data_IF_215304250745
#
_entry.id   IF_215304250745
#
_cell.length_a   1.000
_cell.length_b   1.000
_cell.length_c   1.000
_cell.angle_alpha   90.00
_cell.angle_beta   90.00
_cell.angle_gamma   90.00
#
_symmetry.space_group_name_H-M   'P 1'
#
loop_
_entity.id
_entity.type
_entity.pdbx_description
1 polymer ?
#
# COMPACT_ATOMS: atom_id res chain seq x y z
N UNK A 1 14.15 11.18 -24.59
CA UNK A 1 15.02 12.64 -24.14
C UNK A 1 14.36 12.74 -23.02
N UNK A 2 14.65 13.10 -21.99
CA UNK A 2 14.33 13.36 -20.71
C UNK A 2 14.49 14.94 -20.92
N UNK A 3 13.72 15.56 -20.63
CA UNK A 3 13.93 17.34 -20.60
C UNK A 3 14.09 17.30 -19.13
N UNK A 4 14.92 17.89 -18.79
CA UNK A 4 16.01 17.88 -17.48
C UNK A 4 15.05 19.41 -16.69
N UNK A 5 13.90 19.28 -16.03
CA UNK A 5 12.44 19.75 -15.55
C UNK A 5 14.09 20.00 -14.33
N UNK A 6 13.71 21.63 -14.16
CA UNK A 6 14.25 22.49 -12.64
C UNK A 6 13.65 22.23 -11.71
N UNK A 7 13.80 22.55 -10.57
CA UNK A 7 13.19 22.38 -9.03
C UNK A 7 12.17 23.35 -9.46
N UNK A 8 12.04 24.42 -9.39
CA UNK A 8 10.75 25.40 -9.87
C UNK A 8 9.79 24.87 -10.86
N UNK A 9 10.29 24.30 -11.89
CA UNK A 9 9.37 23.95 -12.81
C UNK A 9 8.77 22.69 -12.27
N UNK A 10 9.33 21.99 -11.51
CA UNK A 10 8.55 20.83 -10.56
C UNK A 10 7.53 21.06 -9.58
N UNK A 11 8.04 22.05 -9.05
CA UNK A 11 6.82 22.64 -7.78
C UNK A 11 5.97 23.23 -8.72
N UNK A 12 6.18 24.08 -9.75
CA UNK A 12 5.09 25.05 -10.38
C UNK A 12 4.05 23.91 -11.18
N UNK A 13 4.73 22.93 -11.67
CA UNK A 13 3.35 22.15 -12.75
C UNK A 13 2.68 21.14 -11.16
N UNK A 14 3.38 20.67 -10.22
CA UNK A 14 2.50 20.12 -9.05
C UNK A 14 1.70 21.19 -8.52
N UNK A 15 1.79 22.39 -7.99
CA UNK A 15 0.85 23.47 -7.83
C UNK A 15 -0.16 23.34 -8.40
N UNK A 16 0.05 23.35 -9.78
CA UNK A 16 -0.77 23.38 -10.96
C UNK A 16 -1.63 22.28 -11.00
N UNK A 17 -1.14 20.79 -10.93
CA UNK A 17 -1.79 19.70 -10.95
C UNK A 17 -2.63 19.61 -9.32
N UNK A 18 -1.94 19.95 -8.36
CA UNK A 18 -3.09 20.13 -6.99
C UNK A 18 -4.54 21.33 -7.57
N UNK A 19 -4.31 22.43 -7.86
CA UNK A 19 -4.79 23.01 -8.15
C UNK A 19 -6.23 22.77 -9.06
N UNK A 20 -6.01 21.83 -10.25
CA UNK A 20 -7.60 20.89 -11.12
C UNK A 20 -7.62 19.77 -10.12
N UNK A 21 -7.35 19.46 -9.07
CA UNK A 21 -7.85 18.57 -8.21
C UNK A 21 -6.70 16.97 -8.37
N UNK A 22 -5.62 17.08 -9.06
CA UNK A 22 -4.69 16.30 -9.39
C UNK A 22 -3.95 15.86 -8.23
N UNK A 23 -2.78 14.69 -7.82
CA UNK A 23 -2.18 14.34 -7.08
C UNK A 23 -0.79 15.55 -7.35
N UNK A 24 -0.48 16.38 -6.17
CA UNK A 24 0.85 17.36 -6.46
C UNK A 24 1.88 16.02 -6.67
N UNK A 25 3.05 16.38 -7.16
CA UNK A 25 4.03 15.60 -7.37
C UNK A 25 4.73 14.88 -6.00
N UNK A 26 4.85 15.39 -4.93
CA UNK A 26 4.86 14.42 -3.40
C UNK A 26 4.47 13.54 -3.45
N UNK A 27 2.72 13.64 -3.66
CA UNK A 27 1.64 13.06 -3.10
C UNK A 27 1.72 11.53 -4.02
N UNK A 28 2.23 11.94 -5.14
CA UNK A 28 2.23 10.82 -6.64
C UNK A 28 3.53 10.08 -5.74
N UNK A 29 4.70 10.67 -5.48
CA UNK A 29 5.51 9.82 -4.97
C UNK A 29 5.28 9.04 -3.76
N UNK A 30 4.88 9.67 -3.17
CA UNK A 30 4.42 8.56 -1.84
C UNK A 30 3.15 7.88 -2.42
N UNK A 31 2.39 8.16 -2.90
CA UNK A 31 1.77 6.80 -3.59
C UNK A 31 2.09 5.94 -4.47
N UNK A 32 3.44 6.04 -5.58
CA UNK A 32 4.08 5.07 -5.88
C UNK A 32 4.94 4.46 -4.58
N UNK A 33 5.17 5.02 -3.64
CA UNK A 33 6.05 4.08 -2.22
C UNK A 33 5.36 3.16 -1.61
N UNK A 34 4.06 3.18 -2.00
CA UNK A 34 2.91 2.10 -1.40
C UNK A 34 3.11 0.96 -1.74
N UNK A 35 3.06 -0.21 -1.17
CA UNK A 35 2.48 -1.46 -1.60
C UNK A 35 1.74 -2.23 -1.06
N UNK A 36 0.89 -3.24 -2.35
CA UNK A 36 -0.18 -4.18 -2.02
C UNK A 36 0.39 -4.58 -0.15
N UNK A 37 -0.38 -5.15 0.91
CA UNK A 37 -0.08 -6.03 1.81
C UNK A 37 -1.57 -6.71 1.79
N UNK A 38 -1.37 -7.84 2.25
CA UNK A 38 -2.28 -8.76 2.18
C UNK A 38 -2.71 -9.27 3.71
N UNK A 39 -3.07 -9.02 4.44
CA UNK A 39 -3.54 -9.55 5.82
C UNK A 39 -4.60 -11.05 5.65
N UNK A 40 -4.29 -11.94 6.15
CA UNK A 40 -4.64 -13.23 6.45
C UNK A 40 -5.03 -13.56 7.79
N UNK A 41 -6.41 -13.36 8.06
CA UNK A 41 -7.17 -13.99 9.47
C UNK A 41 -8.11 -14.96 9.48
N UNK A 42 -8.47 -15.41 11.05
CA UNK A 42 -9.31 -16.01 10.78
C UNK A 42 -10.51 -15.48 11.93
N UNK A 43 -12.04 -15.63 11.16
CA UNK A 43 -12.70 -15.47 12.63
C UNK A 43 -13.23 -16.84 13.36
N UNK A 44 -14.30 -16.28 14.08
CA UNK A 44 -14.29 -17.15 15.49
C UNK A 44 -14.79 -18.31 14.64
N UNK A 45 -15.33 -18.63 13.61
CA UNK A 45 -15.54 -19.58 12.76
C UNK A 45 -14.19 -20.66 12.03
N UNK A 46 -13.20 -19.99 12.53
CA UNK A 46 -12.39 -20.49 11.20
C UNK A 46 -12.18 -20.00 9.74
N UNK A 47 -13.24 -19.18 9.48
CA UNK A 47 -12.93 -19.31 7.88
C UNK A 47 -11.52 -18.40 7.53
N UNK A 48 -10.97 -18.47 6.74
CA UNK A 48 -9.89 -17.67 6.18
C UNK A 48 -10.42 -16.16 6.13
N UNK A 49 -10.34 -15.01 6.23
CA UNK A 49 -10.76 -14.03 5.80
C UNK A 49 -8.72 -12.98 5.32
N UNK A 50 -9.43 -12.81 3.74
CA UNK A 50 -7.97 -11.49 3.77
C UNK A 50 -8.39 -10.78 3.56
N UNK A 51 -7.58 -9.15 3.96
CA UNK A 51 -7.82 -8.14 3.78
C UNK A 51 -7.02 -7.36 3.56
N UNK A 52 -6.36 -7.21 2.03
CA UNK A 52 -5.56 -5.89 1.47
C UNK A 52 -5.93 -4.55 1.48
N UNK A 53 -4.70 -4.16 1.39
CA UNK A 53 -4.82 -2.41 1.47
C UNK A 53 -3.70 -1.67 0.42
N UNK A 54 -3.34 -0.80 0.22
CA UNK A 54 -2.08 -0.15 0.05
C UNK A 54 -1.35 0.47 1.18
N UNK A 55 -0.24 0.35 1.41
CA UNK A 55 0.22 0.80 2.35
C UNK A 55 1.78 0.97 2.44
N UNK A 56 2.17 1.47 3.00
CA UNK A 56 3.76 2.08 2.81
C UNK A 56 4.75 0.79 3.59
N UNK A 57 3.96 0.60 4.90
CA UNK A 57 4.61 -0.15 5.38
C UNK A 57 4.03 -1.30 6.11
N UNK A 58 4.09 -2.52 6.40
CA UNK A 58 3.25 -3.70 6.40
C UNK A 58 2.47 -3.11 8.32
N UNK A 59 2.97 -2.71 8.88
CA UNK A 59 3.01 -1.93 10.52
C UNK A 59 1.58 -1.54 10.59
N UNK A 60 1.58 -0.83 9.63
CA UNK A 60 -0.04 0.17 9.12
C UNK A 60 -0.83 -0.97 8.97
N UNK A 61 -0.72 -2.02 8.51
CA UNK A 61 -2.25 -2.91 7.82
C UNK A 61 -2.22 -3.45 9.47
N UNK A 62 -0.96 -4.12 9.85
CA UNK A 62 -1.13 -4.97 11.15
C UNK A 62 -2.14 -3.89 12.31
N UNK A 63 -1.60 -2.79 12.56
CA UNK A 63 -2.12 -1.84 13.37
C UNK A 63 -4.07 -1.54 12.47
N UNK A 64 -4.05 -1.20 11.72
CA UNK A 64 -5.76 -1.58 11.18
C UNK A 64 -6.02 -2.71 11.71
N UNK A 65 -5.38 -3.93 11.32
CA UNK A 65 -6.22 -5.21 11.72
C UNK A 65 -6.52 -5.25 12.90
N UNK A 66 -5.52 -4.65 14.21
CA UNK A 66 -5.85 -4.93 15.55
C UNK A 66 -6.42 -3.87 16.32
N UNK A 67 -7.02 -2.75 15.41
CA UNK A 67 -7.26 -1.37 15.78
C UNK A 67 -8.94 -1.43 15.40
N UNK A 68 -9.19 -2.22 13.73
CA UNK A 68 -10.80 -2.32 13.26
C UNK A 68 -11.39 -3.70 13.23
N UNK A 69 -10.53 -4.42 13.42
CA UNK A 69 -10.61 -6.22 13.13
C UNK A 69 -9.83 -6.75 14.26
N UNK A 70 -10.40 -6.36 15.73
CA UNK A 70 -9.86 -6.91 16.76
C UNK A 70 -10.69 -8.48 16.93
N UNK A 71 -11.62 -8.62 16.30
CA UNK A 71 -12.44 -10.07 16.67
C UNK A 71 -11.57 -11.13 15.77
N UNK A 72 -10.77 -10.65 14.47
CA UNK A 72 -10.24 -11.40 13.58
C UNK A 72 -8.85 -11.84 14.37
N UNK A 73 -8.16 -13.18 14.43
CA UNK A 73 -7.18 -13.49 14.51
C UNK A 73 -6.23 -13.58 13.79
N UNK A 74 -5.43 -12.29 13.49
CA UNK A 74 -4.01 -11.90 12.31
C UNK A 74 -3.28 -13.35 12.28
N UNK A 75 -3.15 -14.11 10.91
CA UNK A 75 -2.16 -15.22 10.91
C UNK A 75 -1.01 -14.69 10.45
N UNK A 76 -0.90 -14.02 9.42
CA UNK A 76 0.20 -13.28 9.32
C UNK A 76 0.08 -11.91 8.01
N UNK A 77 0.79 -11.12 8.19
CA UNK A 77 0.66 -10.20 6.66
C UNK A 77 1.60 -10.47 5.56
N UNK A 78 1.58 -10.50 4.60
CA UNK A 78 2.60 -10.51 3.58
C UNK A 78 2.44 -9.39 2.44
N UNK A 79 3.51 -8.47 1.79
CA UNK A 79 3.30 -8.28 0.60
C UNK A 79 3.35 -9.20 -0.55
N UNK A 80 2.62 -8.33 -1.62
CA UNK A 80 2.54 -9.24 -2.88
C UNK A 80 3.20 -9.81 -3.53
N UNK A 81 4.77 -9.11 -3.15
CA UNK A 81 5.57 -10.32 -3.49
C UNK A 81 6.25 -10.95 -2.75
N UNK A 82 6.02 -11.28 -1.88
CA UNK A 82 6.17 -12.64 -0.76
C UNK A 82 5.34 -13.57 -1.27
N UNK A 83 4.04 -12.70 -1.68
CA UNK A 83 2.65 -13.46 -2.26
C UNK A 83 3.25 -14.96 -3.27
N UNK A 84 3.87 -13.48 -4.37
CA UNK A 84 4.57 -14.26 -5.55
C UNK A 84 5.30 -15.30 -5.50
N UNK A 85 6.42 -15.15 -4.67
CA UNK A 85 7.52 -15.69 -4.28
C UNK A 85 7.07 -17.23 -3.92
N UNK A 86 5.68 -17.15 -2.48
CA UNK A 86 5.51 -18.27 -2.40
C UNK A 86 4.96 -19.07 -3.55
N UNK A 87 4.25 -18.29 -4.38
CA UNK A 87 3.14 -19.13 -5.04
C UNK A 87 4.37 -20.21 -6.65
N UNK A 88 5.62 -19.23 -6.63
CA UNK A 88 6.23 -19.53 -7.62
C UNK A 88 7.40 -21.07 -6.96
N UNK A 89 6.94 -20.98 -5.16
CA UNK A 89 8.71 -21.90 -4.75
C UNK A 89 6.95 -23.34 -4.64
N UNK A 90 6.22 -23.24 -4.36
CA UNK A 90 4.75 -23.77 -4.42
C UNK A 90 4.59 -25.03 -5.46
N UNK A 91 4.90 -24.46 -7.09
CA UNK A 91 4.57 -25.47 -8.10
C UNK A 91 5.73 -26.24 -7.98
#
# INVERSE_FOLDING_TARGET
>A
MSRDWTQQELQNASKAMKEVGHLGYEEFCEQLKKTIFTGFCKDADNNLIKISGQYKYKEELEKQLQEHFCHLKVITVLSEEDIAFIKENHE
#
